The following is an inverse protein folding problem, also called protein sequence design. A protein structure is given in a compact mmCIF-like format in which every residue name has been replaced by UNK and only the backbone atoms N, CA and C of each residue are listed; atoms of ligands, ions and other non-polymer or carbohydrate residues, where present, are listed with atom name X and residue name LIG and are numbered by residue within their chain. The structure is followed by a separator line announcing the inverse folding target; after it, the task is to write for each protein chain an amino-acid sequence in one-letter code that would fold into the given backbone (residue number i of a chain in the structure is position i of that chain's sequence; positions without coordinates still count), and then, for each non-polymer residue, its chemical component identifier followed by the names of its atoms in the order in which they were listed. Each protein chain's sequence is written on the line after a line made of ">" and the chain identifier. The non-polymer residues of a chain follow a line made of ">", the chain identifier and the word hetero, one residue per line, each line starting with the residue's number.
data_IF_767992406993
#
_entry.id   IF_767992406993
#
_cell.length_a   1.000
_cell.length_b   1.000
_cell.length_c   1.000
_cell.angle_alpha   90.00
_cell.angle_beta   90.00
_cell.angle_gamma   90.00
#
_symmetry.space_group_name_H-M   'P 1'
#
loop_
_entity.id
_entity.type
_entity.pdbx_description
1 polymer ?
#
# COMPACT_ATOMS: atom_id res chain seq x y z
N UNK A 1 -12.05 -20.63 -21.43
CA UNK A 1 -11.28 -19.62 -20.52
C UNK A 1 -10.54 -19.96 -20.09
N UNK A 2 -9.58 -18.87 -19.98
CA UNK A 2 -8.11 -19.06 -19.65
C UNK A 2 -8.53 -18.70 -18.25
N UNK A 3 -8.13 -18.78 -17.21
CA UNK A 3 -8.25 -17.82 -15.30
C UNK A 3 -6.70 -17.94 -14.81
N UNK A 4 -6.21 -16.60 -14.59
CA UNK A 4 -4.85 -16.77 -13.87
C UNK A 4 -5.03 -15.98 -12.30
N UNK A 5 -3.77 -16.49 -11.40
CA UNK A 5 -3.77 -15.89 -10.46
C UNK A 5 -2.18 -15.25 -10.36
N UNK A 6 -1.95 -14.39 -10.16
CA UNK A 6 -0.57 -13.82 -9.69
C UNK A 6 -0.43 -13.11 -8.27
N UNK A 7 0.90 -12.79 -7.85
CA UNK A 7 0.72 -12.05 -6.63
C UNK A 7 2.57 -11.91 -7.05
N UNK A 8 2.57 -10.70 -6.24
CA UNK A 8 4.02 -9.80 -6.02
C UNK A 8 4.81 -9.81 -4.83
N UNK A 9 5.98 -10.72 -4.72
CA UNK A 9 7.15 -10.94 -3.59
C UNK A 9 8.15 -10.12 -3.84
N UNK A 10 8.67 -9.42 -2.48
CA UNK A 10 9.61 -8.27 -2.55
C UNK A 10 10.30 -9.01 -1.12
N UNK A 11 11.56 -8.60 -1.32
CA UNK A 11 12.46 -9.19 -0.71
C UNK A 11 12.70 -7.93 0.74
N UNK A 12 12.11 -8.46 2.17
CA UNK A 12 11.73 -7.68 3.24
C UNK A 12 13.04 -6.71 3.61
N UNK A 13 13.80 -7.38 3.57
CA UNK A 13 15.42 -6.77 4.17
C UNK A 13 15.71 -5.86 3.43
N UNK A 14 15.92 -6.15 2.10
CA UNK A 14 16.54 -5.30 0.89
C UNK A 14 15.30 -4.36 0.57
N UNK A 15 14.44 -4.32 0.65
CA UNK A 15 12.86 -3.37 -0.09
C UNK A 15 12.93 -2.13 0.98
N UNK A 16 12.86 -1.22 0.60
CA UNK A 16 11.74 0.08 1.35
C UNK A 16 10.91 0.87 0.75
N UNK A 17 10.55 1.74 1.53
CA UNK A 17 9.35 2.47 1.01
C UNK A 17 9.59 3.59 0.42
N UNK A 18 9.26 4.40 -1.00
CA UNK A 18 9.99 5.36 -1.15
C UNK A 18 8.75 6.61 -1.42
N UNK A 19 9.18 8.17 -1.31
CA UNK A 19 8.13 9.06 -1.17
C UNK A 19 8.08 8.84 -2.43
N UNK A 20 7.11 9.36 -3.00
CA UNK A 20 6.83 8.92 -4.99
C UNK A 20 6.63 10.77 -5.04
N UNK A 21 6.40 11.58 -4.27
CA UNK A 21 6.31 13.46 -4.31
C UNK A 21 7.14 13.98 -5.61
N UNK A 22 7.10 14.98 -6.80
CA UNK A 22 8.09 14.87 -7.52
C UNK A 22 8.35 13.91 -8.49
N UNK A 23 7.64 12.57 -8.50
CA UNK A 23 8.48 11.89 -9.19
C UNK A 23 7.16 11.26 -10.44
N UNK A 24 7.37 10.43 -11.56
CA UNK A 24 5.94 10.31 -12.26
C UNK A 24 5.15 9.24 -11.61
N UNK A 25 5.11 9.05 -10.83
CA UNK A 25 4.46 7.67 -9.52
C UNK A 25 3.28 8.63 -8.63
N UNK A 26 3.86 10.20 -8.34
CA UNK A 26 2.72 10.77 -7.61
C UNK A 26 1.24 10.67 -7.71
N UNK A 27 0.77 11.46 -9.06
CA UNK A 27 -0.47 10.88 -9.50
C UNK A 27 -1.52 9.47 -9.24
N UNK A 28 -0.69 8.62 -9.73
CA UNK A 28 -1.19 7.57 -8.80
C UNK A 28 -1.06 7.03 -7.43
N UNK A 29 -0.29 7.91 -6.63
CA UNK A 29 -0.40 7.63 -5.14
C UNK A 29 -1.48 8.69 -4.90
N UNK A 30 -2.07 9.43 -5.03
CA UNK A 30 -3.39 10.23 -4.88
C UNK A 30 -4.55 9.43 -5.15
N UNK A 31 -4.16 8.28 -5.99
CA UNK A 31 -5.42 7.50 -6.36
C UNK A 31 -5.36 6.32 -5.61
N UNK A 32 -4.42 5.88 -4.90
CA UNK A 32 -4.25 4.61 -3.86
C UNK A 32 -4.64 5.68 -2.56
N UNK A 33 -4.35 6.54 -2.56
CA UNK A 33 -4.68 7.17 -1.25
C UNK A 33 -5.94 7.49 -1.10
N UNK A 34 -6.91 7.77 -2.50
CA UNK A 34 -8.24 7.71 -2.38
C UNK A 34 -8.95 6.60 -2.59
N UNK A 35 -8.15 5.60 -2.31
CA UNK A 35 -9.31 4.16 -2.98
C UNK A 35 -8.96 3.57 -1.26
N UNK A 36 -8.11 4.22 -0.64
CA UNK A 36 -7.56 3.62 0.46
C UNK A 36 -9.16 4.55 1.52
N UNK A 37 -8.94 5.74 1.61
CA UNK A 37 -9.88 6.16 2.60
C UNK A 37 -11.14 5.97 2.26
N UNK A 38 -11.89 5.92 0.82
CA UNK A 38 -12.62 5.10 0.82
C UNK A 38 -12.82 3.49 0.91
N UNK A 39 -12.15 2.99 1.35
CA UNK A 39 -11.82 1.62 2.30
C UNK A 39 -12.48 1.54 3.61
N UNK A 40 -11.19 2.39 4.18
CA UNK A 40 -11.63 3.19 5.31
C UNK A 40 -12.97 3.02 5.93
N UNK A 41 -13.51 4.25 5.45
CA UNK A 41 -15.11 4.80 5.36
C UNK A 41 -15.77 3.44 5.53
N UNK A 42 -15.67 2.54 4.60
CA UNK A 42 -16.32 0.88 4.88
C UNK A 42 -16.76 0.49 5.74
N UNK A 43 -15.47 0.80 6.68
CA UNK A 43 -14.95 0.03 7.89
C UNK A 43 -15.54 1.05 9.27
N UNK A 44 -15.86 2.22 9.05
CA UNK A 44 -16.35 3.25 9.91
C UNK A 44 -15.45 4.16 10.57
N UNK A 45 -14.54 4.13 9.87
CA UNK A 45 -13.52 5.45 10.10
C UNK A 45 -13.64 6.74 9.71
N UNK A 46 -13.75 7.32 10.31
CA UNK A 46 -13.42 8.97 9.63
C UNK A 46 -12.88 9.45 9.04
N UNK A 47 -12.86 9.03 7.62
CA UNK A 47 -11.55 9.26 6.84
C UNK A 47 -10.52 10.77 6.76
N UNK A 48 -11.34 11.87 7.44
CA UNK A 48 -11.41 13.11 6.81
C UNK A 48 -9.79 13.38 8.30
N UNK A 49 -9.75 12.48 9.14
CA UNK A 49 -9.03 13.54 10.11
C UNK A 49 -7.70 12.03 10.22
N UNK A 50 -7.57 11.18 9.06
CA UNK A 50 -6.42 10.29 8.62
C UNK A 50 -5.84 10.79 8.11
N UNK A 51 -4.61 11.49 8.57
CA UNK A 51 -3.60 11.42 7.69
C UNK A 51 -2.63 10.18 7.46
N UNK A 52 -2.90 9.58 6.03
CA UNK A 52 -2.24 8.40 5.38
C UNK A 52 -1.53 8.55 4.08
N UNK A 53 -0.56 8.15 3.76
CA UNK A 53 0.77 8.49 2.94
C UNK A 53 0.91 6.94 2.66
N UNK A 54 1.41 7.18 1.06
CA UNK A 54 1.11 6.27 0.10
C UNK A 54 1.91 4.80 0.83
N UNK A 55 3.11 5.18 1.65
CA UNK A 55 3.64 4.13 2.23
C UNK A 55 2.78 2.84 3.00
N UNK A 56 1.86 3.71 4.02
CA UNK A 56 1.09 3.43 4.88
C UNK A 56 -0.13 2.19 3.92
N UNK A 57 -0.79 2.37 3.28
CA UNK A 57 -1.24 1.97 2.58
C UNK A 57 -0.13 0.33 1.82
N UNK A 58 0.42 0.29 1.78
CA UNK A 58 1.54 -0.97 1.59
C UNK A 58 1.60 -1.88 2.70
N UNK A 59 1.80 -0.79 3.50
CA UNK A 59 2.18 -1.59 4.81
C UNK A 59 1.03 -2.29 5.74
N UNK A 60 0.03 -2.05 5.22
CA UNK A 60 -1.00 -2.32 5.79
C UNK A 60 -1.74 -3.29 4.85
N UNK A 61 -1.40 -3.94 3.61
CA UNK A 61 -1.54 -4.52 2.95
C UNK A 61 0.00 -5.87 2.79
N UNK A 62 0.22 -5.27 3.08
CA UNK A 62 1.86 -6.41 3.34
C UNK A 62 1.81 -7.49 4.27
N UNK A 63 2.43 -8.51 4.02
CA UNK A 63 2.18 -10.19 4.35
C UNK A 63 3.13 -10.40 4.89
N UNK A 64 4.02 -11.30 5.91
CA UNK A 64 5.29 -12.08 5.99
C UNK A 64 4.78 -13.45 5.62
N UNK A 65 4.98 -13.39 4.19
CA UNK A 65 5.39 -15.30 3.54
C UNK A 65 5.60 -16.09 4.31
N UNK A 66 7.29 -15.60 4.62
CA UNK A 66 8.38 -16.56 4.82
C UNK A 66 9.37 -15.46 5.60
N UNK A 67 9.82 -16.39 6.64
CA UNK A 67 10.64 -15.42 7.65
C UNK A 67 9.99 -14.53 8.66
N UNK A 68 10.91 -13.74 9.33
CA UNK A 68 10.40 -12.41 9.93
C UNK A 68 10.36 -10.72 9.25
N UNK A 69 8.84 -10.23 9.44
CA UNK A 69 8.44 -9.01 9.00
C UNK A 69 9.94 -7.85 9.27
N UNK A 70 10.33 -7.09 8.74
CA UNK A 70 11.49 -6.39 8.34
C UNK A 70 11.07 -4.96 8.60
N UNK A 71 11.41 -4.60 7.26
CA UNK A 71 11.02 -3.27 6.82
C UNK A 71 9.77 -2.66 6.03
N UNK A 72 9.23 -4.08 5.45
CA UNK A 72 8.05 -4.25 4.64
C UNK A 72 6.49 -4.17 5.28
#
# INVERSE_FOLDING_TARGET
>A
FRKAISCHYANDDLCRYIDVRNSSQEEMSKEIIAIAKKRMLKYGAEADDIQIDFADVWRVRARAVNGTRSNL
#
